data_IF_119255584028
#
_entry.id   IF_119255584028
#
_cell.length_a   1.000
_cell.length_b   1.000
_cell.length_c   1.000
_cell.angle_alpha   90.00
_cell.angle_beta   90.00
_cell.angle_gamma   90.00
#
_symmetry.space_group_name_H-M   'P 1'
#
loop_
_entity.id
_entity.type
_entity.pdbx_description
1 polymer ?
#
# COMPACT_ATOMS: atom_id res chain seq x y z
N UNK A 1 20.45 23.28 -0.58
CA UNK A 1 19.13 22.99 -0.07
C UNK A 1 18.26 22.82 -1.89
N UNK A 2 17.95 21.33 -2.65
CA UNK A 2 17.52 20.00 -1.58
C UNK A 2 16.74 19.30 -2.43
N UNK A 3 17.28 18.47 -3.09
CA UNK A 3 17.52 17.10 -3.78
C UNK A 3 16.48 16.10 -3.44
N UNK A 4 15.23 16.78 -2.72
CA UNK A 4 14.01 16.24 -1.87
C UNK A 4 13.16 15.79 -3.39
N UNK A 5 12.95 15.48 -4.59
CA UNK A 5 12.34 14.93 -5.66
C UNK A 5 12.37 13.82 -5.58
N UNK A 6 12.22 12.45 -4.67
CA UNK A 6 11.90 11.47 -4.74
C UNK A 6 10.44 11.08 -4.93
N UNK A 7 10.46 11.73 -6.44
CA UNK A 7 9.32 11.51 -7.37
C UNK A 7 9.24 9.71 -7.57
N UNK A 8 8.44 8.66 -6.77
CA UNK A 8 8.72 7.25 -7.00
C UNK A 8 7.84 7.11 -8.15
N UNK A 9 8.64 7.04 -9.55
CA UNK A 9 8.49 6.63 -10.60
C UNK A 9 7.22 5.91 -10.66
N UNK A 10 6.23 5.77 -10.59
CA UNK A 10 4.51 4.95 -11.21
C UNK A 10 5.25 3.93 -12.13
N UNK A 11 5.34 2.31 -11.45
CA UNK A 11 5.85 1.93 -13.33
C UNK A 11 4.66 1.40 -14.15
N UNK A 12 5.29 1.53 -15.43
CA UNK A 12 4.24 1.39 -16.52
C UNK A 12 3.14 0.20 -16.15
N UNK A 13 1.87 0.47 -16.18
CA UNK A 13 0.96 -0.47 -15.82
C UNK A 13 0.72 -0.69 -14.36
N UNK A 14 0.94 0.13 -13.53
CA UNK A 14 0.76 0.72 -12.19
C UNK A 14 0.28 1.69 -11.83
N UNK A 15 -0.23 2.12 -10.48
CA UNK A 15 -1.00 3.77 -10.60
C UNK A 15 -0.75 4.08 -8.99
N UNK A 16 -0.38 5.17 -8.79
CA UNK A 16 -0.91 5.36 -7.27
C UNK A 16 -2.13 5.04 -6.74
N UNK A 17 -2.55 4.67 -5.97
CA UNK A 17 -3.57 4.27 -5.30
C UNK A 17 -3.78 5.50 -4.54
N UNK A 18 -3.16 5.74 -3.43
CA UNK A 18 -3.45 6.60 -2.12
C UNK A 18 -1.88 6.58 -1.34
N UNK A 19 -2.06 6.95 -0.22
CA UNK A 19 -1.16 7.24 0.45
C UNK A 19 -1.42 6.97 2.28
N UNK A 20 -2.88 6.31 2.22
CA UNK A 20 -3.18 6.06 3.61
C UNK A 20 -3.98 4.53 3.80
N UNK A 21 -4.13 3.93 4.59
CA UNK A 21 -4.83 3.07 5.01
C UNK A 21 -5.54 3.24 6.22
N UNK A 22 -7.12 2.43 6.22
CA UNK A 22 -7.77 2.89 7.52
C UNK A 22 -7.32 1.70 8.93
N UNK A 23 -6.81 1.84 9.81
CA UNK A 23 -6.73 1.74 10.97
C UNK A 23 -7.93 1.04 11.36
N UNK A 24 -7.90 -0.85 11.14
CA UNK A 24 -9.27 -1.46 11.73
C UNK A 24 -9.77 -0.90 12.86
N UNK A 25 -10.65 -1.18 13.58
CA UNK A 25 -11.86 -0.76 14.63
C UNK A 25 -11.28 -1.02 15.92
N UNK A 26 -10.68 -0.67 16.84
CA UNK A 26 -10.63 -1.12 17.92
C UNK A 26 -9.05 -1.70 18.15
N UNK A 27 -8.71 -1.11 16.99
CA UNK A 27 -6.68 -1.20 16.86
C UNK A 27 -5.99 -0.20 17.66
N UNK A 28 -5.45 -0.55 18.23
CA UNK A 28 -4.04 -0.23 19.26
C UNK A 28 -2.70 -0.04 18.98
N UNK A 29 -2.09 0.87 19.54
CA UNK A 29 -0.53 0.94 19.72
C UNK A 29 0.32 -0.46 20.37
N UNK A 30 1.18 -0.86 20.09
CA UNK A 30 2.05 -0.50 18.73
C UNK A 30 1.50 -1.09 17.82
N UNK A 31 1.72 0.13 16.49
CA UNK A 31 1.47 -0.16 15.18
C UNK A 31 2.87 -1.00 14.21
N UNK A 32 2.40 -2.13 13.92
CA UNK A 32 3.52 -2.24 12.91
C UNK A 32 3.26 -2.61 11.68
N UNK A 33 3.75 -1.60 10.80
CA UNK A 33 2.99 -1.76 9.20
C UNK A 33 4.50 -2.64 8.48
N UNK A 34 3.52 -3.64 7.06
CA UNK A 34 4.22 -4.49 6.61
C UNK A 34 4.04 -3.58 5.15
N UNK A 35 4.87 -3.58 4.23
CA UNK A 35 5.09 -3.95 2.81
C UNK A 35 5.00 -5.14 2.33
N UNK A 36 4.22 -5.26 1.88
CA UNK A 36 4.54 -7.17 0.67
C UNK A 36 5.79 -7.73 1.65
N UNK A 37 5.06 -7.82 2.81
CA UNK A 37 5.60 -8.48 4.10
C UNK A 37 6.61 -8.42 4.80
N UNK A 38 6.94 -7.35 3.90
CA UNK A 38 8.62 -6.54 4.90
C UNK A 38 8.25 -5.35 5.48
N UNK A 39 8.52 -5.64 7.05
CA UNK A 39 8.50 -4.63 8.19
C UNK A 39 8.93 -3.10 7.65
N UNK A 40 8.42 -2.45 7.92
CA UNK A 40 8.91 -0.71 7.86
C UNK A 40 9.37 -0.05 9.18
N UNK A 41 9.94 0.76 8.96
CA UNK A 41 10.72 1.37 9.98
C UNK A 41 9.42 2.45 10.40
N UNK A 42 9.16 2.70 11.55
CA UNK A 42 8.43 3.73 11.92
C UNK A 42 8.39 4.96 11.69
N UNK A 43 9.85 5.67 11.12
CA UNK A 43 10.16 6.71 10.31
C UNK A 43 9.31 6.88 9.52
N UNK A 44 8.92 6.02 8.48
CA UNK A 44 8.25 5.77 6.97
C UNK A 44 6.69 5.79 6.80
N UNK A 45 6.24 6.26 8.37
CA UNK A 45 4.37 6.37 8.66
C UNK A 45 4.54 6.95 9.54
N UNK A 46 3.39 7.93 9.71
CA UNK A 46 2.90 8.39 10.65
C UNK A 46 1.15 7.73 11.12
N UNK A 47 0.65 8.15 12.30
CA UNK A 47 -0.42 7.21 12.75
C UNK A 47 -1.22 9.18 12.86
N UNK A 48 -2.18 8.80 11.85
CA UNK A 48 -2.74 10.58 11.89
C UNK A 48 -4.84 9.90 11.78
N UNK A 49 -5.30 10.51 13.47
CA UNK A 49 -6.57 9.55 13.48
C UNK A 49 -6.94 8.17 13.78
N UNK A 50 -7.59 7.46 12.45
CA UNK A 50 -7.91 6.18 12.48
C UNK A 50 -6.89 5.93 10.93
N UNK A 51 -6.16 6.39 10.68
CA UNK A 51 -5.18 6.11 9.54
C UNK A 51 -3.93 5.80 9.60
N UNK A 52 -2.85 4.87 8.92
CA UNK A 52 -1.80 5.01 8.65
C UNK A 52 -1.03 5.74 7.57
N UNK A 53 -0.60 6.80 7.26
CA UNK A 53 -0.58 8.14 6.31
C UNK A 53 1.21 7.27 5.88
N UNK A 54 1.58 7.06 4.68
CA UNK A 54 2.76 7.32 3.98
C UNK A 54 3.33 8.62 3.99
N UNK A 55 4.52 8.34 3.66
CA UNK A 55 5.77 9.83 3.04
C UNK A 55 5.47 9.54 1.57
N UNK A 56 5.07 8.66 0.56
CA UNK A 56 5.45 7.86 -0.35
C UNK A 56 3.68 7.35 -1.11
N UNK A 57 3.51 7.44 -2.01
CA UNK A 57 2.01 6.51 -2.49
C UNK A 57 2.13 4.88 -2.53
N UNK A 58 1.54 4.76 -2.04
CA UNK A 58 0.67 3.11 -2.00
C UNK A 58 0.57 2.64 -3.61
N UNK A 59 1.48 1.96 -4.51
CA UNK A 59 1.55 1.58 -5.65
C UNK A 59 0.63 0.60 -5.90
N UNK A 60 -0.29 0.14 -6.71
CA UNK A 60 -1.29 -1.00 -7.39
C UNK A 60 -1.41 -1.00 -8.56
N UNK A 61 -1.47 -2.40 -9.21
CA UNK A 61 -1.68 -2.72 -10.33
C UNK A 61 -2.99 -2.20 -10.92
N UNK A 62 -2.65 -2.32 -12.36
CA UNK A 62 -3.53 -1.76 -12.96
C UNK A 62 -4.15 -2.85 -14.04
N UNK A 63 -5.02 -4.09 -13.49
CA UNK A 63 -5.64 -4.80 -14.20
C UNK A 63 -6.37 -4.68 -14.97
N UNK A 64 -6.73 -4.55 -16.68
CA UNK A 64 -7.21 -5.02 -17.89
C UNK A 64 -7.74 -6.03 -18.31
N UNK A 65 -8.95 -6.21 -18.70
CA UNK A 65 -9.44 -8.10 -19.13
C UNK A 65 -8.90 -8.23 -20.49
N UNK A 66 -8.14 -7.22 -21.06
CA UNK A 66 -7.85 -7.38 -22.70
C UNK A 66 -6.25 -7.93 -22.59
N UNK A 67 -5.65 -8.09 -21.24
CA UNK A 67 -4.64 -8.22 -20.54
C UNK A 67 -4.35 -9.23 -19.87
N UNK A 68 -5.48 -9.61 -19.27
CA UNK A 68 -5.88 -11.07 -18.86
C UNK A 68 -5.67 -12.04 -19.64
N UNK A 69 -6.71 -11.89 -21.35
CA UNK A 69 -6.43 -12.80 -22.13
C UNK A 69 -4.57 -12.96 -22.80
N UNK A 70 -4.24 -11.67 -23.10
CA UNK A 70 -2.84 -11.84 -23.38
C UNK A 70 -1.94 -12.43 -22.58
N UNK A 71 -1.90 -12.68 -20.58
CA UNK A 71 -1.34 -13.71 -20.42
C UNK A 71 -1.44 -14.60 -20.04
N UNK A 72 -2.91 -15.19 -20.18
CA UNK A 72 -3.22 -16.41 -20.47
C UNK A 72 -2.77 -17.06 -21.73
N UNK A 73 -2.78 -16.59 -22.75
CA UNK A 73 -1.73 -16.64 -24.08
C UNK A 73 -0.56 -16.90 -24.14
N UNK A 74 -0.19 -16.10 -22.89
CA UNK A 74 1.44 -16.76 -22.78
C UNK A 74 2.12 -14.90 -23.39
N UNK A 75 1.88 -14.54 -24.27
CA UNK A 75 1.86 -13.17 -25.22
C UNK A 75 2.87 -11.78 -24.19
N UNK A 76 3.34 -11.76 -23.16
CA UNK A 76 3.74 -11.19 -22.37
C UNK A 76 4.39 -11.37 -21.00
N UNK A 77 5.66 -10.71 -20.23
CA UNK A 77 5.89 -10.76 -18.78
C UNK A 77 6.74 -9.30 -18.65
N UNK A 78 5.87 -8.53 -18.34
CA UNK A 78 6.10 -7.27 -17.58
C UNK A 78 6.36 -7.29 -16.17
N UNK A 79 7.57 -6.83 -15.19
CA UNK A 79 7.42 -6.61 -13.97
C UNK A 79 6.26 -5.58 -13.15
N UNK A 80 5.27 -5.62 -12.54
CA UNK A 80 4.54 -4.94 -12.08
C UNK A 80 4.46 -4.73 -10.81
N UNK A 81 3.58 -3.62 -10.11
CA UNK A 81 4.18 -3.12 -8.94
C UNK A 81 2.84 -3.22 -8.11
N UNK A 82 2.23 -4.28 -7.44
CA UNK A 82 1.41 -4.08 -6.60
C UNK A 82 1.48 -4.33 -4.37
N UNK A 83 1.29 -3.40 -4.24
CA UNK A 83 1.58 -3.14 -3.01
C UNK A 83 0.48 -3.92 -1.84
N UNK A 84 0.90 -4.60 -1.29
CA UNK A 84 0.21 -4.40 -0.13
C UNK A 84 0.91 -4.72 1.18
N UNK A 85 -0.13 -3.58 2.15
CA UNK A 85 0.02 -2.94 3.37
C UNK A 85 -0.80 -3.96 4.18
N UNK A 86 -0.10 -4.68 5.35
CA UNK A 86 -0.75 -5.44 6.53
C UNK A 86 -0.08 -4.46 7.61
N UNK A 87 -1.18 -4.96 8.81
CA UNK A 87 -0.92 -3.85 9.71
C UNK A 87 -0.66 -5.28 10.59
N UNK A 88 -0.15 -5.13 11.76
CA UNK A 88 0.34 -5.62 13.71
C UNK A 88 -0.37 -4.70 14.12
N UNK A 89 -1.07 -4.86 15.05
CA UNK A 89 -1.48 -3.88 16.32
C UNK A 89 -2.12 -5.25 17.90
N UNK A 90 -2.81 -4.15 18.54
CA UNK A 90 -3.34 -4.65 19.57
C UNK A 90 -4.72 -4.53 19.76
N UNK A 91 -5.57 -5.49 19.83
CA UNK A 91 -6.56 -5.42 20.48
C UNK A 91 -7.65 -6.38 21.25
N UNK A 92 -7.67 -5.29 22.03
CA UNK A 92 -8.49 -6.65 23.36
C UNK A 92 -7.61 -7.45 24.09
N UNK A 93 -6.12 -6.92 24.14
CA UNK A 93 -5.19 -7.42 25.00
C UNK A 93 -4.57 -8.59 24.03
N UNK A 94 -4.79 -8.99 22.56
CA UNK A 94 -4.52 -9.88 21.77
C UNK A 94 -3.34 -8.94 20.54
N UNK A 95 -2.15 -9.55 20.24
CA UNK A 95 -1.83 -9.11 18.79
C UNK A 95 -2.20 -9.77 18.30
N UNK A 96 -2.76 -8.74 16.83
CA UNK A 96 -3.43 -9.30 15.73
C UNK A 96 -2.43 -8.88 14.31
N UNK A 97 -2.97 -9.33 13.36
CA UNK A 97 -1.95 -9.18 11.82
C UNK A 97 -3.21 -8.95 11.29
N UNK A 98 -3.66 -7.96 10.16
CA UNK A 98 -4.90 -7.48 9.06
C UNK A 98 -4.22 -7.64 8.38
N UNK A 99 -4.10 -8.42 7.00
CA UNK A 99 -3.09 -7.93 6.06
C UNK A 99 -4.10 -7.32 4.70
N UNK A 100 -3.44 -6.43 3.57
CA UNK A 100 -4.15 -5.93 2.06
C UNK A 100 -4.95 -4.68 2.90
N UNK A 101 -4.87 -4.29 4.11
CA UNK A 101 -5.51 -3.05 4.16
C UNK A 101 -5.97 -2.59 3.35
N UNK A 102 -7.67 -1.89 3.46
CA UNK A 102 -8.15 -0.98 2.02
C UNK A 102 -7.35 0.66 2.56
N UNK A 103 -6.40 0.79 0.81
CA UNK A 103 -6.14 1.74 1.09
C UNK A 103 -6.77 3.12 0.71
N UNK A 104 -6.73 4.41 0.94
CA UNK A 104 -7.65 5.56 0.77
C UNK A 104 -7.55 5.95 -0.71
N UNK A 105 -8.52 6.10 -1.34
CA UNK A 105 -7.57 6.54 -3.03
C UNK A 105 -7.72 7.88 -2.60
N UNK A 106 -6.73 8.42 -3.34
CA UNK A 106 -6.57 9.73 -4.46
C UNK A 106 -7.99 10.43 -4.55
N UNK A 107 -8.72 11.53 -4.84
CA UNK A 107 -9.68 11.36 -5.23
C UNK A 107 -9.84 11.70 -6.96
N UNK A 108 -8.91 11.47 -7.01
CA UNK A 108 -8.81 11.36 -8.60
C UNK A 108 -8.38 9.89 -9.21
N UNK A 109 -8.51 9.60 -8.29
CA UNK A 109 -7.60 7.80 -8.65
C UNK A 109 -8.57 6.88 -9.22
N UNK A 110 -9.87 6.81 -9.65
CA UNK A 110 -11.17 5.93 -10.33
C UNK A 110 -11.03 6.08 -11.94
#
# INVERSE_FOLDING_TARGET
>A
MSDADSSTEIPKGSYAAGDRVRLPAGARAPFTVFINGVEQQPSLYSVEGNEIVFSRPIVKEKVGGARWLAMYLGLFGTYRKDETIDLQFSRNGKVELVPDLPVVPYPDAS
#
